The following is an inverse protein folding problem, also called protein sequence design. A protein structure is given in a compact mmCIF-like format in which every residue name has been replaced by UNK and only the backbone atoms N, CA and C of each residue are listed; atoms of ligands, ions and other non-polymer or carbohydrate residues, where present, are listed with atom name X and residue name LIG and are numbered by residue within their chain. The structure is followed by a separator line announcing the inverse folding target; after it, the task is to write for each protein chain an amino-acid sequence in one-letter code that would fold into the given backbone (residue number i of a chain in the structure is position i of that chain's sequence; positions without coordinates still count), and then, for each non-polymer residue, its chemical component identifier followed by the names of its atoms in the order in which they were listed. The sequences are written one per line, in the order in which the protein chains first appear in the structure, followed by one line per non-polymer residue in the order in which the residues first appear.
data_IF_448061408614
#
_entry.id   IF_448061408614
#
_cell.length_a   1.000
_cell.length_b   1.000
_cell.length_c   1.000
_cell.angle_alpha   90.00
_cell.angle_beta   90.00
_cell.angle_gamma   90.00
#
_symmetry.space_group_name_H-M   'P 1'
#
loop_
_entity.id
_entity.type
_entity.pdbx_description
1 polymer ?
#
# COMPACT_ATOMS: atom_id res chain seq x y z
N UNK A 1 10.37 -0.15 48.71
CA UNK A 1 9.37 0.32 47.86
C UNK A 1 10.71 1.73 47.06
N UNK A 2 10.19 1.23 45.87
CA UNK A 2 11.66 2.18 44.91
C UNK A 2 10.34 2.52 43.71
N UNK A 3 10.28 3.67 43.73
CA UNK A 3 9.81 4.76 43.06
C UNK A 3 10.61 4.60 41.21
N UNK A 4 9.72 3.94 40.39
CA UNK A 4 10.34 4.01 39.14
C UNK A 4 9.43 5.68 39.09
N UNK A 5 10.59 6.40 38.26
CA UNK A 5 10.40 8.08 37.62
C UNK A 5 10.42 7.67 36.01
N UNK A 6 9.02 7.77 35.64
CA UNK A 6 9.10 7.67 33.93
C UNK A 6 9.94 9.04 33.87
N UNK A 7 10.96 9.26 33.65
CA UNK A 7 11.10 10.43 32.42
C UNK A 7 10.79 10.36 31.24
N UNK A 8 10.09 11.61 30.93
CA UNK A 8 9.45 11.63 29.81
C UNK A 8 10.64 12.45 29.03
N UNK A 9 10.52 11.57 27.79
CA UNK A 9 11.79 12.05 26.69
C UNK A 9 11.12 12.94 26.08
N UNK A 10 11.50 14.48 26.61
CA UNK A 10 11.37 15.32 25.68
C UNK A 10 12.09 15.18 24.20
N UNK A 11 10.64 15.30 23.40
CA UNK A 11 11.25 15.29 21.34
C UNK A 11 11.93 16.57 21.80
N UNK A 12 13.45 16.66 20.98
CA UNK A 12 14.38 17.80 21.76
C UNK A 12 13.25 18.59 20.05
N UNK A 13 12.80 19.35 20.39
CA UNK A 13 12.67 20.90 19.36
C UNK A 13 13.73 21.04 18.34
N UNK A 14 14.47 21.00 18.00
CA UNK A 14 15.89 21.25 17.33
C UNK A 14 15.08 22.23 16.07
N UNK A 15 15.35 23.17 15.93
CA UNK A 15 15.74 23.80 15.27
C UNK A 15 15.77 23.52 13.47
N UNK A 16 15.20 23.56 12.59
CA UNK A 16 14.48 23.54 11.33
C UNK A 16 15.99 23.88 10.68
N UNK A 17 16.37 23.61 10.24
CA UNK A 17 17.88 24.01 9.06
C UNK A 17 17.21 25.18 7.98
N UNK A 18 16.76 26.05 8.59
CA UNK A 18 16.00 27.28 7.63
C UNK A 18 16.79 27.69 6.34
N UNK A 19 18.44 27.86 6.29
CA UNK A 19 19.35 28.17 5.65
C UNK A 19 19.01 27.29 4.11
N UNK A 20 18.10 26.23 3.70
CA UNK A 20 18.09 25.48 2.70
C UNK A 20 17.28 26.24 1.96
N UNK A 21 16.37 26.97 2.59
CA UNK A 21 15.04 28.17 1.88
C UNK A 21 15.09 29.04 2.24
N UNK A 22 16.19 29.95 2.32
CA UNK A 22 16.03 31.67 2.43
C UNK A 22 16.58 31.51 0.84
N UNK A 23 16.29 31.46 -0.13
CA UNK A 23 16.91 31.61 -1.25
C UNK A 23 17.10 33.05 -2.07
N UNK A 24 17.93 33.45 -1.88
CA UNK A 24 17.80 34.98 -2.34
C UNK A 24 17.26 35.51 -4.12
N UNK A 25 16.73 34.35 -4.81
CA UNK A 25 15.91 34.67 -5.43
C UNK A 25 14.21 34.47 -5.31
N UNK A 26 14.06 34.26 -3.72
CA UNK A 26 12.75 34.17 -3.16
C UNK A 26 11.55 35.58 -3.67
N UNK A 27 10.47 34.78 -4.29
CA UNK A 27 9.28 35.39 -4.44
C UNK A 27 8.10 35.24 -3.79
N UNK A 28 8.31 34.47 -3.10
CA UNK A 28 6.99 34.01 -2.10
C UNK A 28 7.84 33.66 -0.66
N UNK A 29 6.94 33.36 0.17
CA UNK A 29 7.14 32.65 1.60
C UNK A 29 5.90 31.74 1.75
N UNK A 30 6.13 30.37 1.89
CA UNK A 30 5.01 29.87 2.81
C UNK A 30 5.75 29.26 3.87
N UNK A 31 4.32 29.98 4.51
CA UNK A 31 4.49 29.86 5.87
C UNK A 31 3.65 28.59 6.71
N UNK A 32 4.27 27.68 7.69
CA UNK A 32 3.42 26.70 8.14
C UNK A 32 2.61 26.31 9.41
N UNK A 33 1.76 25.94 9.60
CA UNK A 33 0.79 26.19 10.68
C UNK A 33 1.33 26.69 12.01
N UNK A 34 2.55 26.19 11.97
CA UNK A 34 3.54 26.75 13.65
C UNK A 34 4.51 27.63 13.41
N UNK A 35 4.69 28.24 12.01
CA UNK A 35 4.91 29.58 12.02
C UNK A 35 6.37 29.84 11.37
N UNK A 36 6.67 28.66 10.98
CA UNK A 36 7.91 28.56 10.07
C UNK A 36 7.98 29.06 8.82
N UNK A 37 8.34 30.01 8.32
CA UNK A 37 8.73 30.70 7.24
C UNK A 37 9.60 30.12 6.11
N UNK A 38 9.27 29.64 4.93
CA UNK A 38 10.20 29.37 3.77
C UNK A 38 10.14 30.26 2.93
N UNK A 39 11.28 30.77 2.54
CA UNK A 39 11.46 31.46 1.32
C UNK A 39 11.78 30.84 0.34
N UNK A 40 11.20 30.84 -1.03
CA UNK A 40 11.06 30.25 -2.25
C UNK A 40 10.74 30.68 -3.68
N UNK A 41 11.71 30.22 -4.34
CA UNK A 41 10.96 30.92 -5.41
C UNK A 41 9.86 30.07 -6.12
N UNK A 42 8.33 30.73 -6.65
CA UNK A 42 7.34 30.56 -6.66
C UNK A 42 7.33 29.49 -7.96
N UNK A 43 8.30 29.63 -8.81
CA UNK A 43 8.23 28.67 -9.92
C UNK A 43 8.52 27.42 -9.61
N UNK A 44 9.23 27.17 -7.98
CA UNK A 44 9.11 25.12 -8.16
C UNK A 44 8.19 24.73 -7.52
N UNK A 45 7.33 25.55 -7.17
CA UNK A 45 5.70 25.42 -6.07
C UNK A 45 5.13 25.15 -7.29
N UNK A 46 4.60 26.05 -8.38
CA UNK A 46 3.73 26.48 -8.99
C UNK A 46 3.97 25.01 -9.95
N UNK A 47 5.04 24.55 -10.10
CA UNK A 47 5.26 23.58 -11.39
C UNK A 47 5.21 21.95 -10.68
N UNK A 48 5.19 22.25 -9.64
CA UNK A 48 5.12 21.20 -8.69
C UNK A 48 3.65 20.32 -8.58
N UNK A 49 2.65 21.68 -7.95
CA UNK A 49 1.19 21.44 -7.83
C UNK A 49 0.29 22.49 -8.39
N UNK A 50 -0.49 21.93 -9.29
CA UNK A 50 -1.45 22.96 -9.59
C UNK A 50 -2.33 22.98 -8.35
N UNK A 51 -2.54 22.18 -7.53
CA UNK A 51 -3.52 22.52 -6.58
C UNK A 51 -2.86 23.94 -5.62
N UNK A 52 -1.44 23.77 -5.42
CA UNK A 52 -0.16 25.14 -4.54
C UNK A 52 -0.66 26.54 -5.70
N UNK A 53 -0.32 26.50 -6.96
CA UNK A 53 -0.65 27.20 -7.58
C UNK A 53 -1.76 28.40 -8.14
N UNK A 54 -3.15 27.24 -7.38
CA UNK A 54 -3.73 27.79 -7.28
C UNK A 54 -4.25 28.40 -5.86
N UNK A 55 -3.77 27.96 -5.18
CA UNK A 55 -3.80 28.69 -3.97
C UNK A 55 -3.03 29.64 -3.29
N UNK A 56 -2.45 29.93 -3.92
CA UNK A 56 -0.64 30.96 -4.32
C UNK A 56 -1.69 32.45 -5.00
N UNK A 57 -2.12 31.75 -6.52
CA UNK A 57 -2.82 32.80 -6.89
C UNK A 57 -4.38 33.60 -6.36
N UNK A 58 -5.30 32.51 -5.93
CA UNK A 58 -6.35 33.11 -4.81
C UNK A 58 -5.88 33.96 -3.75
N UNK A 59 -4.81 33.38 -3.17
CA UNK A 59 -4.16 34.42 -2.22
C UNK A 59 -3.99 35.68 -2.71
N UNK A 60 -3.14 36.06 -3.64
CA UNK A 60 -2.46 37.04 -4.08
C UNK A 60 -3.27 38.37 -4.99
N UNK A 61 -5.10 37.61 -5.27
CA UNK A 61 -5.38 37.98 -5.67
C UNK A 61 -6.53 39.11 -4.52
N UNK A 62 -6.27 38.27 -3.14
CA UNK A 62 -7.22 38.43 -2.32
C UNK A 62 -6.94 40.01 -1.54
N UNK A 63 -8.01 41.08 -1.17
CA UNK A 63 -7.44 41.96 -0.61
C UNK A 63 -6.54 42.80 0.19
N UNK A 64 -6.65 41.29 0.75
CA UNK A 64 -6.07 41.62 2.50
C UNK A 64 -4.69 40.93 2.41
N UNK A 65 -4.19 40.48 1.32
CA UNK A 65 -2.74 39.85 1.39
C UNK A 65 -1.89 39.70 2.21
N UNK A 66 -1.32 38.64 3.30
CA UNK A 66 -0.39 39.29 3.92
C UNK A 66 1.09 39.60 2.95
N UNK A 67 1.45 40.41 3.64
CA UNK A 67 3.29 40.59 3.39
C UNK A 67 4.00 40.57 4.19
N UNK A 68 5.79 40.27 4.19
CA UNK A 68 6.44 40.12 5.10
C UNK A 68 6.95 41.36 4.84
N UNK A 69 8.08 42.01 6.05
CA UNK A 69 8.42 42.96 5.97
C UNK A 69 9.19 43.28 4.49
N UNK A 70 9.76 42.66 3.77
CA UNK A 70 10.19 42.95 2.54
C UNK A 70 9.43 42.52 0.94
N UNK A 71 8.09 42.44 1.70
CA UNK A 71 7.15 42.85 0.63
C UNK A 71 6.89 41.31 -0.24
N UNK A 72 7.05 40.60 0.47
CA UNK A 72 7.24 39.08 -0.09
C UNK A 72 5.62 39.08 -0.10
N UNK A 73 5.11 38.19 -0.82
CA UNK A 73 3.40 37.61 -0.34
C UNK A 73 3.94 36.18 0.89
N UNK A 74 3.02 36.25 1.66
CA UNK A 74 2.91 35.06 2.37
C UNK A 74 1.98 34.14 2.30
N UNK A 75 1.69 32.95 2.15
CA UNK A 75 0.92 32.09 1.95
C UNK A 75 1.00 31.06 2.97
N UNK A 76 0.21 31.08 3.53
CA UNK A 76 -0.08 30.06 5.31
C UNK A 76 -1.02 28.66 4.97
N UNK A 77 -0.14 27.68 5.07
CA UNK A 77 -0.29 26.44 4.93
C UNK A 77 -0.80 25.49 6.19
N UNK A 78 -1.63 24.16 5.91
CA UNK A 78 -1.76 24.01 7.18
C UNK A 78 -1.16 22.95 8.21
N UNK A 79 0.18 22.57 7.12
CA UNK A 79 0.90 21.92 7.52
C UNK A 79 1.76 21.88 8.89
N UNK A 80 2.87 21.54 9.36
CA UNK A 80 3.97 21.74 9.93
C UNK A 80 4.83 22.06 9.67
N UNK A 81 6.39 22.70 10.08
CA UNK A 81 7.31 23.22 9.16
C UNK A 81 7.93 22.00 9.19
N UNK A 82 8.30 21.09 10.02
CA UNK A 82 9.11 19.66 10.01
C UNK A 82 8.35 19.06 8.68
N UNK A 83 7.25 19.34 8.18
CA UNK A 83 6.70 18.09 7.09
C UNK A 83 6.86 18.98 5.71
N UNK A 84 6.66 20.17 6.21
CA UNK A 84 6.82 20.96 4.70
C UNK A 84 8.12 21.42 4.37
N UNK A 85 9.00 21.17 5.37
CA UNK A 85 10.85 21.30 4.88
C UNK A 85 10.83 20.13 4.44
N UNK A 86 10.76 19.02 4.99
CA UNK A 86 10.44 17.53 3.93
C UNK A 86 10.17 17.33 2.97
N UNK A 87 9.07 17.78 2.35
CA UNK A 87 8.26 18.16 1.42
C UNK A 87 8.74 18.81 -0.02
N UNK A 88 9.46 19.93 0.82
CA UNK A 88 10.11 21.06 -0.14
C UNK A 88 11.52 20.44 -0.71
N UNK A 89 12.18 19.63 0.16
CA UNK A 89 13.06 18.89 -0.49
C UNK A 89 13.00 18.30 -1.45
N UNK A 90 11.42 17.69 -1.90
CA UNK A 90 11.53 16.82 -2.96
C UNK A 90 11.56 17.94 -3.98
N UNK A 91 11.23 18.92 -3.90
CA UNK A 91 10.48 20.03 -4.77
C UNK A 91 11.75 20.30 -5.43
N UNK A 92 12.68 21.09 -4.64
CA UNK A 92 14.23 21.46 -4.84
C UNK A 92 15.01 20.82 -5.49
N UNK A 93 16.16 21.40 -5.98
CA UNK A 93 17.34 20.79 -6.52
C UNK A 93 18.35 20.26 -5.11
N UNK A 94 18.06 19.87 -4.41
CA UNK A 94 18.52 19.17 -3.22
C UNK A 94 18.41 17.79 -2.87
N UNK A 95 19.69 17.67 -2.15
CA UNK A 95 19.40 15.99 -1.74
C UNK A 95 17.69 15.90 -0.92
N UNK A 96 16.88 15.12 -0.98
CA UNK A 96 15.63 14.59 -0.66
C UNK A 96 16.02 14.04 0.99
N UNK A 97 15.45 15.15 1.85
CA UNK A 97 15.28 13.64 3.15
C UNK A 97 14.19 13.04 2.99
N UNK A 98 15.26 11.94 3.30
CA UNK A 98 13.96 10.23 3.33
C UNK A 98 13.73 10.34 4.83
N UNK A 99 12.15 9.97 4.85
CA UNK A 99 11.73 10.02 5.93
C UNK A 99 12.04 8.79 7.25
N UNK A 100 12.38 9.09 8.52
CA UNK A 100 13.05 7.90 9.19
C UNK A 100 12.18 6.83 9.50
N UNK A 101 10.89 7.29 9.66
CA UNK A 101 9.31 5.94 10.12
C UNK A 101 8.63 6.20 9.21
N UNK A 102 7.85 4.69 9.04
CA UNK A 102 6.61 4.75 8.59
C UNK A 102 5.83 5.63 8.60
N UNK A 103 5.59 6.65 10.05
CA UNK A 103 4.38 7.51 10.40
C UNK A 103 4.82 8.66 9.20
N UNK A 104 6.14 8.92 9.47
CA UNK A 104 6.58 10.28 8.93
C UNK A 104 6.24 10.33 7.35
N UNK A 105 6.67 8.74 6.57
CA UNK A 105 6.53 8.69 5.15
C UNK A 105 4.90 8.84 5.00
N UNK A 106 3.73 8.49 5.81
CA UNK A 106 2.55 8.52 5.61
C UNK A 106 2.27 10.02 5.27
N UNK A 107 2.57 10.45 6.41
CA UNK A 107 2.14 11.62 6.83
C UNK A 107 2.83 12.97 5.43
N UNK A 108 3.88 12.65 5.29
CA UNK A 108 4.34 12.99 3.71
C UNK A 108 3.52 13.04 2.62
N UNK A 109 3.92 11.51 2.38
CA UNK A 109 2.48 11.12 1.32
C UNK A 109 1.44 11.63 1.52
N UNK A 110 0.68 12.02 2.63
CA UNK A 110 -0.89 12.21 2.27
C UNK A 110 -0.20 13.74 2.01
N UNK A 111 0.15 14.73 2.37
CA UNK A 111 0.14 16.21 2.06
C UNK A 111 0.77 16.37 0.96
N UNK A 112 1.24 15.31 0.50
CA UNK A 112 1.98 15.30 -1.21
C UNK A 112 0.59 14.95 -2.03
N UNK A 113 -0.17 14.06 -1.57
CA UNK A 113 -2.11 13.41 -2.64
C UNK A 113 -2.59 14.64 -2.03
N UNK A 114 -2.59 15.81 -0.75
CA UNK A 114 -3.56 16.85 -0.92
C UNK A 114 -3.18 17.86 -1.86
N UNK A 115 -2.10 18.13 -2.20
CA UNK A 115 -1.31 19.22 -2.95
C UNK A 115 -1.58 18.31 -4.31
N UNK A 116 -1.83 17.61 -4.91
CA UNK A 116 -1.82 16.47 -5.78
C UNK A 116 0.04 16.42 -6.79
N UNK A 117 0.88 16.29 -5.86
CA UNK A 117 2.15 16.50 -6.16
C UNK A 117 2.67 15.17 -7.29
N UNK A 118 2.58 15.12 -8.20
CA UNK A 118 2.61 13.38 -8.87
C UNK A 118 3.95 13.23 -8.95
N UNK A 119 5.15 13.78 -9.39
CA UNK A 119 6.33 13.51 -8.80
C UNK A 119 6.70 13.36 -7.47
N UNK A 120 6.46 14.26 -6.63
CA UNK A 120 7.00 13.94 -5.23
C UNK A 120 6.51 12.71 -4.47
N UNK A 121 5.02 12.37 -5.02
CA UNK A 121 4.05 10.85 -4.76
C UNK A 121 4.90 9.64 -5.18
N UNK A 122 4.94 9.67 -6.53
CA UNK A 122 6.07 8.38 -7.00
C UNK A 122 7.68 8.44 -6.39
N UNK A 123 8.44 9.45 -5.98
CA UNK A 123 9.51 9.41 -5.25
C UNK A 123 8.96 8.64 -3.84
N UNK A 124 7.98 9.21 -3.12
CA UNK A 124 7.97 8.83 -1.66
C UNK A 124 7.03 7.40 -1.96
N UNK A 125 6.62 7.12 -2.81
CA UNK A 125 6.08 5.65 -3.27
C UNK A 125 7.39 4.52 -3.43
N UNK A 126 8.40 4.88 -4.15
CA UNK A 126 9.52 4.56 -4.47
C UNK A 126 10.32 4.08 -2.99
N UNK A 127 10.63 5.20 -1.95
CA UNK A 127 10.66 5.19 -0.49
C UNK A 127 9.99 3.52 0.12
N UNK A 128 8.97 4.03 -0.02
CA UNK A 128 8.38 2.69 0.75
C UNK A 128 8.52 1.54 -0.11
N UNK A 129 8.69 1.05 -0.97
CA UNK A 129 9.35 0.13 -1.61
C UNK A 129 10.82 -0.33 -1.44
N UNK A 130 11.34 0.68 -1.00
CA UNK A 130 12.85 -0.16 -0.83
C UNK A 130 12.91 -0.50 0.65
N UNK A 131 12.39 0.89 1.51
CA UNK A 131 12.77 0.55 3.21
C UNK A 131 11.55 -0.56 3.38
N UNK A 132 10.23 -0.69 2.91
CA UNK A 132 9.36 -1.73 3.55
C UNK A 132 8.97 -2.05 2.43
N UNK A 133 10.23 -3.40 2.29
CA UNK A 133 10.24 -4.61 0.89
C UNK A 133 8.70 -5.26 1.57
N UNK A 134 7.86 -5.91 0.35
CA UNK A 134 6.98 -6.45 0.83
C UNK A 134 6.86 -6.64 2.13
N UNK A 135 5.91 -6.25 3.02
CA UNK A 135 5.77 -7.09 4.07
C UNK A 135 5.67 -8.65 4.42
N UNK A 136 6.62 -9.86 4.35
CA UNK A 136 6.65 -10.63 4.63
C UNK A 136 6.48 -10.92 6.09
N UNK A 137 5.96 -9.76 6.76
CA UNK A 137 5.63 -10.31 8.05
C UNK A 137 4.62 -9.19 8.39
N UNK A 138 3.19 -9.90 9.49
CA UNK A 138 2.19 -9.33 9.64
C UNK A 138 2.51 -7.92 10.41
N UNK A 139 3.07 -8.09 11.00
CA UNK A 139 3.20 -6.14 12.14
C UNK A 139 3.51 -4.96 11.37
N UNK A 140 4.77 -5.25 10.15
CA UNK A 140 4.74 -3.87 9.81
C UNK A 140 3.12 -3.74 8.51
N UNK A 141 2.80 -4.98 8.11
CA UNK A 141 1.42 -4.31 7.23
C UNK A 141 0.44 -4.30 7.86
N UNK A 142 0.66 -4.51 9.72
CA UNK A 142 -0.52 -3.83 10.17
C UNK A 142 -0.86 -2.27 10.57
N UNK A 143 1.14 -2.21 10.81
CA UNK A 143 1.37 -0.80 11.07
C UNK A 143 0.90 0.25 9.85
N UNK A 144 1.42 -0.82 8.61
CA UNK A 144 0.88 0.51 7.30
C UNK A 144 -0.36 0.53 7.52
N UNK A 145 -1.42 -0.43 7.62
CA UNK A 145 -2.67 -0.15 7.19
C UNK A 145 -3.43 0.83 8.13
N UNK A 146 -3.14 0.70 9.40
CA UNK A 146 -3.52 1.51 10.51
C UNK A 146 -3.13 3.02 9.89
N UNK A 147 -2.12 3.28 9.91
CA UNK A 147 -1.37 4.56 9.00
C UNK A 147 -2.37 4.89 7.73
N UNK A 148 -2.29 3.77 7.27
CA UNK A 148 -2.46 4.46 5.51
C UNK A 148 -4.52 4.58 5.66
N UNK A 149 -4.98 4.01 6.67
CA UNK A 149 -6.52 4.61 7.36
C UNK A 149 -6.76 5.97 8.16
N UNK A 150 -5.55 6.05 9.10
CA UNK A 150 -5.30 7.68 9.57
C UNK A 150 -5.42 8.21 8.55
N UNK A 151 -4.75 8.22 7.45
CA UNK A 151 -3.96 9.23 6.36
C UNK A 151 -4.84 9.22 5.53
N UNK A 152 -6.05 8.33 5.08
CA UNK A 152 -6.56 8.45 3.92
C UNK A 152 -6.11 8.05 2.61
N UNK A 153 -4.94 7.04 3.08
CA UNK A 153 -4.18 6.69 1.69
C UNK A 153 -4.89 5.49 0.98
N UNK A 154 -5.80 5.49 0.28
CA UNK A 154 -6.76 3.89 -0.25
C UNK A 154 -5.88 3.01 -0.97
N UNK A 155 -4.83 4.03 -1.77
CA UNK A 155 -3.88 2.80 -2.29
C UNK A 155 -3.20 1.98 -1.43
N UNK A 156 -2.53 3.01 -0.74
CA UNK A 156 -1.62 1.69 0.35
C UNK A 156 -2.66 1.17 1.64
N UNK A 157 -3.51 0.98 1.90
CA UNK A 157 -4.57 0.80 2.65
C UNK A 157 -5.23 -0.83 1.97
N UNK A 158 -5.60 -0.61 0.80
CA UNK A 158 -5.64 -1.79 0.23
C UNK A 158 -4.09 -2.71 -0.44
N UNK A 159 -3.59 -2.02 -0.29
CA UNK A 159 -2.13 -2.92 -0.60
C UNK A 159 -1.68 -3.87 0.45
N UNK A 160 -1.83 -3.25 1.58
CA UNK A 160 -1.62 -3.62 3.33
C UNK A 160 -2.60 -4.81 3.28
N UNK A 161 -4.23 -4.44 3.23
CA UNK A 161 -4.97 -4.93 3.79
C UNK A 161 -5.08 -6.78 2.94
N UNK A 162 -4.33 -6.69 1.66
CA UNK A 162 -4.18 -7.39 0.69
C UNK A 162 -2.90 -8.50 1.22
N UNK A 163 -2.26 -8.11 1.69
CA UNK A 163 -0.98 -8.52 2.75
C UNK A 163 -1.65 -9.36 3.96
N UNK A 164 -2.15 -8.64 4.78
CA UNK A 164 -2.68 -9.29 5.94
C UNK A 164 -3.98 -10.03 5.59
N UNK A 165 -4.49 -10.50 4.45
CA UNK A 165 -5.39 -11.52 4.03
C UNK A 165 -4.41 -12.39 3.95
N UNK A 166 -3.59 -12.84 3.71
CA UNK A 166 -2.07 -13.64 3.83
C UNK A 166 -2.00 -14.53 4.75
N UNK A 167 -2.19 -13.89 6.08
CA UNK A 167 -2.34 -14.81 7.22
C UNK A 167 -3.36 -15.20 7.46
N UNK A 168 -3.54 -16.16 7.96
CA UNK A 168 -4.64 -17.23 8.87
C UNK A 168 -4.86 -16.28 10.38
N UNK A 169 -6.06 -15.15 9.95
CA UNK A 169 -6.82 -14.64 10.92
C UNK A 169 -7.27 -15.33 12.19
N UNK A 170 -7.09 -15.87 13.53
CA UNK A 170 -7.85 -16.54 14.32
C UNK A 170 -8.09 -15.92 15.42
N UNK A 171 -9.65 -16.12 15.66
CA UNK A 171 -10.22 -14.62 17.03
C UNK A 171 -8.76 -14.62 17.93
N UNK A 172 -8.25 -15.14 18.31
CA UNK A 172 -6.96 -15.20 19.57
C UNK A 172 -5.96 -14.24 18.74
N UNK A 173 -5.84 -14.41 17.43
CA UNK A 173 -4.90 -12.72 16.72
C UNK A 173 -5.77 -11.35 16.92
N UNK A 174 -6.73 -11.61 17.19
CA UNK A 174 -7.32 -10.55 17.21
C UNK A 174 -7.07 -9.88 18.76
N UNK A 175 -7.25 -10.52 19.61
CA UNK A 175 -6.90 -10.08 21.14
C UNK A 175 -5.51 -9.25 20.95
N UNK A 176 -4.76 -10.33 20.68
CA UNK A 176 -3.24 -9.91 20.85
C UNK A 176 -2.23 -9.22 19.93
N UNK A 177 -2.58 -9.18 18.54
CA UNK A 177 -1.94 -8.66 17.40
C UNK A 177 -2.55 -6.95 17.07
N UNK A 178 -3.60 -7.30 17.52
CA UNK A 178 -4.95 -6.23 16.75
C UNK A 178 -4.83 -4.82 17.63
N UNK A 179 -4.06 -4.96 18.64
CA UNK A 179 -3.72 -3.42 19.56
C UNK A 179 -3.73 -2.01 18.44
N UNK A 180 -2.93 -2.33 17.44
CA UNK A 180 -2.34 -1.57 16.98
C UNK A 180 -3.31 -0.96 15.86
N UNK A 181 -4.60 -0.93 15.77
CA UNK A 181 -5.43 -0.76 14.94
C UNK A 181 -6.54 -0.29 15.30
N UNK A 182 -7.06 0.40 15.54
CA UNK A 182 -8.62 1.09 16.09
C UNK A 182 -9.43 -0.15 15.51
N UNK A 183 -10.60 -0.02 16.72
CA UNK A 183 -11.71 -1.17 16.43
C UNK A 183 -12.54 -1.00 14.95
N UNK A 184 -12.53 0.59 14.55
CA UNK A 184 -13.61 1.14 13.16
C UNK A 184 -12.70 -0.03 11.71
N UNK A 185 -11.12 0.85 11.55
CA UNK A 185 -10.82 0.13 10.57
C UNK A 185 -10.41 -1.29 10.75
N UNK A 186 -10.20 -1.76 12.13
CA UNK A 186 -10.14 -3.42 11.62
C UNK A 186 -11.31 -4.46 11.63
N UNK A 187 -12.58 -3.77 11.92
CA UNK A 187 -13.94 -3.95 11.54
C UNK A 187 -13.89 -4.45 9.87
N UNK A 188 -13.31 -2.92 9.02
CA UNK A 188 -13.58 -2.73 7.84
C UNK A 188 -12.63 -3.74 6.96
N UNK A 189 -11.23 -4.10 8.13
CA UNK A 189 -10.00 -4.91 7.63
C UNK A 189 -11.08 -6.21 7.49
N UNK A 190 -11.76 -7.00 8.56
CA UNK A 190 -12.31 -8.10 8.51
C UNK A 190 -13.38 -8.02 7.73
N UNK A 191 -14.28 -7.50 7.12
CA UNK A 191 -15.52 -7.42 6.66
C UNK A 191 -14.52 -7.51 4.82
N UNK A 192 -13.73 -6.74 4.98
CA UNK A 192 -12.56 -6.74 3.50
C UNK A 192 -11.81 -8.34 3.30
N UNK A 193 -11.38 -9.11 4.30
CA UNK A 193 -11.26 -10.65 4.14
C UNK A 193 -12.15 -11.50 3.92
N UNK A 194 -13.10 -10.84 5.07
CA UNK A 194 -14.42 -12.31 4.52
C UNK A 194 -15.01 -12.56 3.13
N UNK A 195 -15.54 -10.96 2.71
CA UNK A 195 -15.82 -10.68 1.34
C UNK A 195 -14.83 -11.33 0.32
N UNK A 196 -13.51 -11.20 0.77
CA UNK A 196 -12.09 -11.63 -0.48
C UNK A 196 -12.50 -12.97 -0.56
N UNK A 197 -11.92 -13.67 0.68
CA UNK A 197 -12.39 -15.35 0.77
C UNK A 197 -13.59 -15.86 0.45
N UNK A 198 -14.98 -15.07 0.21
CA UNK A 198 -16.29 -15.75 -0.10
C UNK A 198 -15.84 -15.81 -2.05
N UNK A 199 -15.13 -14.14 -2.40
CA UNK A 199 -15.13 -14.32 -3.71
C UNK A 199 -14.31 -14.68 -4.60
N UNK A 200 -13.27 -15.11 -3.60
CA UNK A 200 -12.08 -15.82 -4.12
C UNK A 200 -12.42 -17.41 -4.43
N UNK A 201 -13.37 -17.77 -3.52
CA UNK A 201 -14.08 -19.31 -3.01
C UNK A 201 -15.12 -19.44 -4.48
N UNK A 202 -15.78 -18.36 -4.76
CA UNK A 202 -16.60 -18.75 -5.73
C UNK A 202 -16.04 -18.36 -7.20
N UNK A 203 -15.05 -17.55 -7.29
CA UNK A 203 -14.25 -17.91 -8.51
C UNK A 203 -13.54 -19.02 -8.92
N UNK A 204 -12.88 -19.42 -7.51
CA UNK A 204 -11.75 -20.48 -8.25
C UNK A 204 -13.10 -21.83 -8.11
N UNK A 205 -13.95 -21.89 -7.51
CA UNK A 205 -15.33 -22.80 -8.10
C UNK A 205 -15.45 -22.46 -9.54
N UNK A 206 -15.90 -21.37 -10.19
CA UNK A 206 -16.04 -21.36 -11.43
C UNK A 206 -14.84 -21.31 -12.61
N UNK A 207 -13.66 -21.07 -11.88
CA UNK A 207 -12.53 -21.59 -12.45
C UNK A 207 -12.05 -23.07 -12.84
N UNK A 208 -12.33 -24.13 -11.91
CA UNK A 208 -12.16 -25.40 -11.80
C UNK A 208 -13.34 -25.94 -13.41
N UNK A 209 -14.64 -25.30 -12.85
CA UNK A 209 -15.54 -25.92 -13.95
C UNK A 209 -15.53 -25.84 -15.22
N UNK A 210 -14.60 -24.68 -15.62
CA UNK A 210 -14.78 -23.89 -17.12
C UNK A 210 -13.00 -24.23 -17.65
N UNK A 211 -12.42 -23.04 -16.90
CA UNK A 211 -11.05 -22.69 -17.42
C UNK A 211 -9.84 -23.90 -17.24
N UNK A 212 -10.10 -24.03 -16.15
CA UNK A 212 -8.80 -25.50 -15.84
C UNK A 212 -9.17 -26.56 -16.38
N UNK A 213 -10.27 -27.02 -16.72
CA UNK A 213 -10.37 -28.11 -17.48
C UNK A 213 -9.77 -28.15 -19.13
N UNK A 214 -10.30 -26.82 -19.96
CA UNK A 214 -10.00 -26.24 -20.74
C UNK A 214 -8.17 -26.18 -21.38
N UNK A 215 -7.65 -25.55 -20.09
CA UNK A 215 -6.76 -25.52 -20.56
C UNK A 215 -5.38 -26.98 -19.77
N UNK A 216 -6.41 -27.82 -19.07
CA UNK A 216 -5.59 -29.58 -18.60
C UNK A 216 -6.14 -30.72 -19.49
N UNK A 217 -6.91 -30.29 -20.22
CA UNK A 217 -7.38 -30.97 -21.12
C UNK A 217 -6.56 -32.13 -22.06
N UNK A 218 -5.20 -31.28 -21.94
CA UNK A 218 -4.06 -32.47 -22.53
C UNK A 218 -3.26 -33.39 -21.67
N UNK A 219 -3.98 -32.98 -20.27
CA UNK A 219 -3.19 -34.02 -19.38
C UNK A 219 -3.46 -35.65 -19.40
N UNK A 220 -2.98 -36.64 -19.65
CA UNK A 220 -3.23 -37.37 -20.07
C UNK A 220 -3.08 -38.29 -18.70
N UNK A 221 -3.55 -37.60 -17.33
CA UNK A 221 -2.91 -38.42 -16.17
C UNK A 221 -4.25 -39.45 -15.83
N UNK A 222 -4.15 -40.94 -15.16
CA UNK A 222 -5.07 -41.95 -15.11
C UNK A 222 -6.10 -41.24 -14.14
N UNK A 223 -5.64 -40.22 -13.32
CA UNK A 223 -6.72 -39.92 -12.11
C UNK A 223 -7.78 -39.00 -12.92
N UNK A 224 -7.37 -38.30 -14.20
CA UNK A 224 -7.76 -37.54 -14.92
C UNK A 224 -9.39 -37.95 -15.28
N UNK A 225 -10.62 -38.37 -15.06
CA UNK A 225 -12.05 -38.87 -16.37
C UNK A 225 -12.16 -37.50 -16.75
N UNK A 226 -12.63 -37.77 -17.87
CA UNK A 226 -12.44 -36.34 -18.81
C UNK A 226 -14.04 -35.00 -18.08
N UNK A 227 -14.42 -35.28 -16.99
CA UNK A 227 -14.95 -34.64 -16.33
C UNK A 227 -14.42 -33.89 -14.55
N UNK A 228 -12.74 -34.81 -14.68
CA UNK A 228 -12.55 -34.24 -13.49
C UNK A 228 -10.90 -33.52 -13.68
N UNK A 229 -10.60 -32.22 -12.60
CA UNK A 229 -9.11 -32.12 -12.13
C UNK A 229 -8.53 -33.52 -11.65
N UNK A 230 -7.09 -33.54 -12.03
CA UNK A 230 -6.23 -34.57 -10.89
C UNK A 230 -6.45 -34.19 -9.79
N UNK A 231 -6.64 -34.83 -8.83
CA UNK A 231 -7.39 -34.82 -7.31
C UNK A 231 -6.24 -33.70 -6.08
N UNK A 232 -4.82 -33.94 -6.65
CA UNK A 232 -4.01 -33.22 -6.33
C UNK A 232 -3.99 -31.76 -6.89
N UNK A 233 -4.39 -31.72 -8.03
CA UNK A 233 -4.32 -30.21 -9.02
C UNK A 233 -5.98 -29.67 -8.16
N UNK A 234 -6.79 -30.64 -7.77
CA UNK A 234 -8.16 -29.65 -7.33
C UNK A 234 -8.18 -29.25 -5.85
N UNK A 235 -7.02 -29.79 -5.21
CA UNK A 235 -7.02 -29.95 -3.67
C UNK A 235 -5.82 -28.75 -3.39
N UNK A 236 -4.82 -28.27 -4.53
CA UNK A 236 -3.85 -27.12 -4.61
C UNK A 236 -4.86 -26.21 -4.99
N UNK A 237 -6.38 -26.26 -5.88
CA UNK A 237 -6.54 -24.75 -5.70
C UNK A 237 -8.02 -24.42 -4.64
N UNK A 238 -7.96 -25.74 -3.70
CA UNK A 238 -9.08 -25.41 -2.74
C UNK A 238 -8.00 -24.67 -1.60
N UNK A 239 -6.94 -25.18 -1.50
CA UNK A 239 -5.92 -24.86 -0.38
C UNK A 239 -5.61 -23.01 -0.67
N UNK A 240 -5.53 -22.88 -2.08
CA UNK A 240 -5.65 -21.65 -1.86
C UNK A 240 -6.80 -20.65 -1.59
N UNK A 241 -8.08 -21.14 -1.73
CA UNK A 241 -9.33 -20.69 -1.40
C UNK A 241 -9.13 -20.16 0.32
N UNK A 242 -8.46 -21.09 0.89
CA UNK A 242 -8.65 -21.62 2.36
C UNK A 242 -7.15 -20.47 3.01
N UNK A 243 -6.48 -20.44 2.36
CA UNK A 243 -4.69 -19.88 2.35
C UNK A 243 -3.83 -19.08 1.14
N UNK A 244 -4.60 -18.17 0.92
CA UNK A 244 -4.39 -17.42 -0.39
C UNK A 244 -2.74 -17.16 -0.75
N UNK A 245 -1.93 -16.88 0.86
CA UNK A 245 -0.76 -16.67 0.71
C UNK A 245 0.45 -17.82 0.22
N UNK A 246 -0.60 -19.38 0.05
CA UNK A 246 0.17 -20.44 -0.91
C UNK A 246 0.04 -20.03 -2.34
N UNK A 247 -0.36 -18.87 -2.44
CA UNK A 247 -0.49 -19.16 -3.88
C UNK A 247 0.88 -18.85 -4.37
N UNK A 248 1.51 -19.18 -4.74
CA UNK A 248 3.30 -19.56 -5.35
C UNK A 248 3.82 -20.55 -6.02
N UNK A 249 4.25 -19.99 -7.19
CA UNK A 249 4.11 -20.65 -8.38
C UNK A 249 5.40 -22.19 -7.85
N UNK A 250 6.33 -21.85 -6.89
CA UNK A 250 7.04 -22.64 -6.21
C UNK A 250 6.18 -23.85 -5.58
N UNK A 251 5.09 -23.24 -4.46
CA UNK A 251 4.31 -24.44 -4.13
C UNK A 251 3.73 -25.29 -5.08
N UNK A 252 3.55 -24.57 -6.17
CA UNK A 252 2.54 -25.14 -6.95
C UNK A 252 3.33 -26.39 -7.61
N UNK A 253 4.78 -26.13 -8.08
CA UNK A 253 5.60 -26.94 -8.43
C UNK A 253 6.05 -28.14 -7.38
N UNK A 254 6.33 -27.38 -5.98
CA UNK A 254 6.34 -29.06 -5.26
C UNK A 254 5.35 -29.88 -4.79
N UNK A 255 4.44 -29.12 -5.08
CA UNK A 255 3.02 -30.29 -5.02
C UNK A 255 2.86 -31.13 -5.81
N UNK A 256 2.96 -30.87 -7.20
CA UNK A 256 3.00 -31.44 -8.43
C UNK A 256 4.45 -32.59 -8.38
N UNK A 257 5.34 -31.99 -8.03
CA UNK A 257 6.40 -33.30 -7.93
C UNK A 257 5.95 -34.01 -7.20
N UNK A 258 5.40 -34.22 -5.81
CA UNK A 258 5.16 -34.88 -4.58
C UNK A 258 4.34 -35.74 -5.65
N UNK A 259 3.16 -35.14 -6.48
CA UNK A 259 1.85 -36.20 -7.01
C UNK A 259 3.15 -36.90 -8.17
N UNK A 260 3.49 -36.63 -8.84
CA UNK A 260 4.29 -37.18 -9.67
C UNK A 260 5.54 -38.11 -8.95
N UNK A 261 6.09 -37.81 -7.78
CA UNK A 261 7.28 -39.21 -7.18
C UNK A 261 5.84 -40.47 -6.30
N UNK A 262 4.97 -40.05 -5.94
CA UNK A 262 4.58 -40.73 -5.09
C UNK A 262 3.38 -42.00 -5.86
N UNK A 263 3.26 -41.27 -7.39
CA UNK A 263 2.81 -42.08 -8.21
C UNK A 263 3.45 -43.01 -8.70
N UNK A 264 2.53 -44.80 -8.23
CA UNK A 264 3.70 -45.82 -8.27
C UNK A 264 3.62 -46.43 -9.96
N UNK A 265 2.82 -45.84 -10.63
CA UNK A 265 2.51 -46.32 -12.09
C UNK A 265 3.09 -45.31 -12.99
N UNK A 266 3.98 -44.46 -13.16
CA UNK A 266 4.29 -43.45 -13.73
C UNK A 266 2.98 -42.33 -14.34
N UNK A 267 2.61 -41.17 -13.54
CA UNK A 267 2.16 -40.42 -13.84
C UNK A 267 2.78 -39.74 -15.08
N UNK A 268 1.84 -39.46 -16.16
CA UNK A 268 2.12 -38.77 -17.46
C UNK A 268 2.58 -37.45 -17.03
N UNK A 269 1.89 -36.86 -15.88
CA UNK A 269 2.19 -35.42 -15.29
C UNK A 269 3.19 -34.63 -15.40
N UNK A 270 4.62 -36.33 -15.54
CA UNK A 270 5.85 -35.31 -15.87
C UNK A 270 6.29 -34.57 -16.53
N UNK A 271 5.43 -35.72 -18.57
CA UNK A 271 5.43 -34.60 -19.50
C UNK A 271 4.41 -33.59 -19.98
N UNK A 272 3.72 -33.14 -18.92
CA UNK A 272 3.27 -31.59 -19.30
C UNK A 272 4.03 -30.51 -20.32
N UNK A 273 4.12 -30.10 -20.84
CA UNK A 273 4.71 -28.86 -21.92
C UNK A 273 4.34 -27.40 -20.66
N UNK A 274 5.85 -27.54 -20.61
CA UNK A 274 6.16 -26.24 -19.56
C UNK A 274 5.03 -24.50 -20.31
N UNK A 275 4.69 -24.37 -21.32
CA UNK A 275 3.46 -23.52 -21.98
C UNK A 275 2.34 -23.51 -21.40
N UNK A 276 2.04 -25.00 -21.34
CA UNK A 276 0.72 -25.54 -20.03
C UNK A 276 0.40 -25.37 -19.07
N UNK A 277 1.49 -25.05 -18.66
CA UNK A 277 1.44 -24.88 -16.87
C UNK A 277 1.74 -23.51 -16.84
N UNK A 278 2.38 -22.74 -17.56
CA UNK A 278 2.19 -21.03 -18.20
C UNK A 278 1.09 -20.95 -18.18
N UNK A 279 0.40 -21.10 -19.17
CA UNK A 279 -1.20 -20.57 -19.29
C UNK A 279 -1.79 -21.01 -18.50
N UNK A 280 -1.59 -22.44 -17.51
CA UNK A 280 -2.75 -22.14 -16.09
C UNK A 280 -2.64 -21.47 -15.56
N UNK A 281 -1.00 -21.27 -14.94
CA UNK A 281 -0.77 -20.40 -13.89
C UNK A 281 -0.52 -18.94 -13.76
N UNK A 282 -0.91 -18.48 -15.26
CA UNK A 282 -1.35 -16.78 -15.85
C UNK A 282 -2.96 -16.68 -15.57
N UNK A 283 -3.81 -17.89 -16.31
CA UNK A 283 -5.46 -18.09 -15.72
C UNK A 283 -5.84 -17.72 -14.38
N UNK A 284 -5.17 -18.77 -13.49
CA UNK A 284 -5.44 -18.90 -12.23
C UNK A 284 -4.55 -17.52 -11.04
N UNK A 285 -3.58 -17.07 -11.83
CA UNK A 285 -2.82 -15.85 -11.02
C UNK A 285 -3.94 -14.36 -11.69
N UNK A 286 -4.71 -14.63 -12.67
CA UNK A 286 -6.25 -13.38 -13.27
C UNK A 286 -7.28 -13.57 -12.02
N UNK A 287 -7.63 -14.82 -12.15
CA UNK A 287 -8.76 -15.24 -11.41
C UNK A 287 -8.53 -14.43 -9.55
N UNK A 288 -6.97 -15.13 -9.21
CA UNK A 288 -6.78 -14.56 -7.27
C UNK A 288 -6.47 -12.83 -7.64
N UNK A 289 -6.61 -12.32 -8.82
CA UNK A 289 -5.91 -10.87 -8.73
C UNK A 289 -7.22 -10.32 -8.77
N UNK A 290 -8.04 -11.30 -9.97
CA UNK A 290 -9.49 -10.36 -10.09
C UNK A 290 -10.47 -10.52 -9.00
N UNK A 291 -10.49 -11.23 -7.92
CA UNK A 291 -11.65 -11.95 -7.11
C UNK A 291 -11.23 -10.47 -5.46
N UNK A 292 -9.41 -10.28 -5.50
CA UNK A 292 -9.40 -9.13 -4.92
C UNK A 292 -9.82 -7.82 -5.46
N UNK A 293 -9.66 -7.29 -6.93
CA UNK A 293 -10.03 -6.54 -6.72
C UNK A 293 -11.74 -6.18 -7.18
N UNK A 294 -12.68 -6.90 -7.38
CA UNK A 294 -13.46 -6.91 -7.02
C UNK A 294 -14.35 -6.22 -5.50
N UNK A 295 -13.46 -6.76 -5.00
CA UNK A 295 -13.59 -6.11 -3.28
C UNK A 295 -13.04 -5.04 -2.86
N UNK A 296 -12.49 -4.81 -3.37
CA UNK A 296 -11.09 -2.97 -3.33
C UNK A 296 -12.34 -1.72 -3.76
N UNK A 297 -13.08 -2.26 -4.60
CA UNK A 297 -14.32 -1.10 -5.14
C UNK A 297 -15.72 -1.04 -4.39
N UNK A 298 -15.84 -1.83 -3.37
CA UNK A 298 -17.14 -1.82 -2.75
C UNK A 298 -16.94 -2.16 -1.27
N UNK A 299 -15.52 -2.14 -0.18
CA UNK A 299 -15.44 -2.34 0.75
C UNK A 299 -14.83 -0.94 1.74
N UNK A 300 -14.18 -0.06 0.64
CA UNK A 300 -13.50 1.51 1.08
C UNK A 300 -13.90 2.12 0.73
N UNK A 301 -15.57 2.57 1.52
CA UNK A 301 -16.16 3.91 0.82
C UNK A 301 -15.02 5.13 0.84
N UNK A 302 -15.20 5.75 -0.52
CA UNK A 302 -14.54 7.35 -0.95
C UNK A 302 -15.06 8.02 0.44
N UNK A 303 -14.34 8.83 1.14
CA UNK A 303 -14.67 9.81 1.70
C UNK A 303 -15.30 10.93 0.84
N UNK A 304 -16.17 10.96 0.93
CA UNK A 304 -16.52 12.39 0.16
C UNK A 304 -15.84 12.98 1.24
N UNK A 305 -15.34 14.04 0.73
CA UNK A 305 -14.44 15.17 1.67
C UNK A 305 -15.87 15.89 2.38
N UNK A 306 -15.53 16.33 3.45
CA UNK A 306 -16.01 17.17 4.26
C UNK A 306 -14.89 17.98 4.69
#
# INVERSE_FOLDING_TARGET
MATVSLVAASTENKPLPTLLFEHPGADLILRSLDFHDFRVPKIFIVSSSVVLDGLIQNYLDFPGALYAEESLPVVQLAESGKVLYKLLTFIFPVTPLIPSTAEETMELLSVAQKYQMSSVLVHIRAIIARHHPQPTRLEPALLIYSLAHKYGLRPELLRSARIIGNYPMTPEDYDNKFDIIPRAPLFELWKYHEKSRANLASDLTAFKASSARGIMMGLNCRESSSHHLPSWLDQYIDSIGNAPNQFDLVEFNIVMARHISESKDGCRCASIPGQTIRSFWTALSSVVDGSYKKVSAVVVPSRQGS
#
